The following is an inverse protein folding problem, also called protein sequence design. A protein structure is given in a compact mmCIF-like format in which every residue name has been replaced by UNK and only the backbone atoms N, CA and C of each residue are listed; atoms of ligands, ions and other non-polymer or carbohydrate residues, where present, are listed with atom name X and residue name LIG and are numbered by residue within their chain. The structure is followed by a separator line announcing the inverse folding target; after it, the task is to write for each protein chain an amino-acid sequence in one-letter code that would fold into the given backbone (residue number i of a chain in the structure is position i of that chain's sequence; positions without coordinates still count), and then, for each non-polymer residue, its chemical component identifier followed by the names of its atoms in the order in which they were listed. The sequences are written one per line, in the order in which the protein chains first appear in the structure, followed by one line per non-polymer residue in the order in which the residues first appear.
data_IF_210268201803
#
_entry.id   IF_210268201803
#
_cell.length_a   1.000
_cell.length_b   1.000
_cell.length_c   1.000
_cell.angle_alpha   90.00
_cell.angle_beta   90.00
_cell.angle_gamma   90.00
#
_symmetry.space_group_name_H-M   'P 1'
#
loop_
_entity.id
_entity.type
_entity.pdbx_description
1 polymer ?
#
# COMPACT_ATOMS: atom_id res chain seq x y z
N UNK A 1 -16.60 -5.69 -20.87
CA UNK A 1 -16.02 -6.10 -21.06
C UNK A 1 -15.59 -6.26 -20.42
N UNK A 2 -15.33 -6.18 -20.18
CA UNK A 2 -14.75 -6.29 -19.81
C UNK A 2 -13.60 -6.53 -19.48
N UNK A 3 -13.82 -6.24 -19.81
CA UNK A 3 -12.77 -6.26 -19.66
C UNK A 3 -12.43 -6.09 -18.76
N UNK A 4 -12.42 -6.40 -18.10
CA UNK A 4 -12.10 -6.28 -17.26
C UNK A 4 -11.64 -7.71 -17.61
N UNK A 5 -11.46 -7.62 -17.44
CA UNK A 5 -10.69 -8.29 -17.38
C UNK A 5 -10.62 -9.44 -16.63
N UNK A 6 -11.73 -9.70 -16.49
CA UNK A 6 -11.65 -10.30 -15.59
C UNK A 6 -10.77 -11.18 -15.15
N UNK A 7 -10.38 -11.47 -16.01
CA UNK A 7 -9.24 -12.04 -14.55
C UNK A 7 -8.34 -10.86 -14.01
N UNK A 8 -9.05 -10.46 -13.54
CA UNK A 8 -8.03 -9.67 -13.19
C UNK A 8 -9.08 -8.72 -12.11
N UNK A 9 -9.75 -9.24 -11.37
CA UNK A 9 -10.51 -8.56 -9.80
C UNK A 9 -9.22 -8.28 -9.47
N UNK A 10 -8.88 -7.44 -9.28
CA UNK A 10 -8.09 -6.82 -8.69
C UNK A 10 -8.31 -7.08 -7.47
N UNK A 11 -7.79 -7.63 -6.67
CA UNK A 11 -8.40 -7.79 -5.01
C UNK A 11 -7.41 -7.48 -4.45
N UNK A 12 -7.71 -6.52 -3.27
CA UNK A 12 -6.50 -5.77 -2.07
C UNK A 12 -6.21 -6.59 -1.29
N UNK A 13 -4.99 -6.44 -0.94
CA UNK A 13 -3.95 -7.42 -0.05
C UNK A 13 -4.27 -7.11 1.52
N UNK A 14 -3.78 -7.45 2.43
CA UNK A 14 -3.61 -7.12 3.85
C UNK A 14 -2.64 -7.49 4.27
N UNK A 15 -2.16 -6.43 4.36
CA UNK A 15 -0.19 -6.49 4.86
C UNK A 15 -0.10 -6.13 6.42
N UNK A 16 0.56 -6.93 6.70
CA UNK A 16 1.31 -6.04 8.32
C UNK A 16 2.55 -5.76 7.63
N UNK A 17 2.83 -4.85 8.27
CA UNK A 17 4.03 -3.57 7.71
C UNK A 17 5.02 -4.49 8.96
N UNK A 18 6.13 -4.30 8.57
CA UNK A 18 7.60 -4.75 9.68
C UNK A 18 8.56 -3.72 9.08
N UNK A 19 9.54 -3.90 10.41
CA UNK A 19 10.59 -2.81 9.79
C UNK A 19 11.22 -2.98 8.89
N UNK A 20 11.67 -3.56 8.32
CA UNK A 20 12.19 -3.86 6.97
C UNK A 20 11.52 -4.64 5.69
N UNK A 21 10.54 -5.41 6.09
CA UNK A 21 9.82 -6.45 5.08
C UNK A 21 8.46 -6.35 5.39
N UNK A 22 7.55 -6.77 4.74
CA UNK A 22 6.21 -6.94 5.09
C UNK A 22 5.58 -7.91 5.18
N UNK A 23 4.40 -8.68 5.65
CA UNK A 23 4.10 -10.04 5.41
C UNK A 23 2.82 -10.19 4.93
N UNK A 24 2.15 -10.79 4.26
CA UNK A 24 0.87 -11.21 3.49
C UNK A 24 -0.45 -11.42 4.47
N UNK A 25 -1.45 -10.59 5.54
CA UNK A 25 -1.94 -11.67 5.69
C UNK A 25 -3.09 -12.44 5.02
N UNK A 26 -3.51 -11.50 4.00
CA UNK A 26 -4.30 -12.13 3.22
C UNK A 26 -4.17 -11.50 1.66
N UNK A 27 -4.31 -12.47 0.80
CA UNK A 27 -3.39 -12.37 -0.90
C UNK A 27 -4.28 -11.91 -1.53
N UNK A 28 -3.86 -11.03 -2.45
CA UNK A 28 -4.26 -9.63 -3.20
C UNK A 28 -3.24 -8.95 -4.16
N UNK A 29 -3.59 -8.68 -4.92
CA UNK A 29 -2.79 -7.85 -5.83
C UNK A 29 -2.03 -6.38 -5.23
N UNK A 30 -2.56 -5.93 -4.91
CA UNK A 30 -2.31 -4.15 -4.49
C UNK A 30 -2.60 -4.27 -3.03
N UNK A 31 -2.07 -2.22 -2.43
CA UNK A 31 -2.81 -2.08 -1.61
C UNK A 31 -3.01 -0.83 -1.57
N UNK A 32 -3.54 0.37 -0.71
CA UNK A 32 -4.12 1.23 -1.28
C UNK A 32 -3.20 2.62 -0.41
N UNK A 33 -2.31 3.21 -1.40
CA UNK A 33 -1.61 3.95 -0.72
C UNK A 33 -2.72 5.13 0.86
N UNK A 34 -2.32 5.35 1.83
CA UNK A 34 -2.80 5.76 3.00
C UNK A 34 -3.01 7.37 2.54
N UNK A 35 -1.97 7.85 1.52
CA UNK A 35 -2.23 9.39 1.83
C UNK A 35 -2.88 10.28 0.07
N UNK A 36 -2.41 8.89 -1.03
CA UNK A 36 -3.82 9.33 -2.15
C UNK A 36 -4.39 8.64 -2.09
N UNK A 37 -4.19 7.69 -1.79
CA UNK A 37 -6.03 6.57 -2.03
C UNK A 37 -5.45 5.49 -3.57
N UNK A 38 -4.07 5.70 -3.95
CA UNK A 38 -3.96 5.20 -5.14
C UNK A 38 -3.36 3.67 -5.27
N UNK A 39 -3.69 2.53 -5.60
CA UNK A 39 -3.34 1.75 -5.85
C UNK A 39 -1.62 1.47 -5.53
N UNK A 40 -1.37 0.45 -5.16
CA UNK A 40 0.42 0.33 -5.16
C UNK A 40 0.20 -1.51 -5.25
N UNK A 41 0.52 -1.60 -6.70
CA UNK A 41 0.71 -3.11 -6.38
C UNK A 41 2.09 -3.70 -5.80
N UNK A 42 1.94 -4.79 -5.25
CA UNK A 42 2.49 -5.12 -3.65
C UNK A 42 4.04 -5.39 -4.09
N UNK A 43 4.44 -5.11 -5.82
CA UNK A 43 5.72 -5.80 -6.47
C UNK A 43 6.16 -3.89 -6.33
N UNK A 44 5.36 -3.08 -6.17
CA UNK A 44 5.95 -1.99 -6.09
C UNK A 44 5.83 -0.95 -4.36
N UNK A 45 5.77 -1.69 -3.45
CA UNK A 45 5.28 -0.93 -2.23
C UNK A 45 6.72 -1.15 -1.43
N UNK A 46 7.39 -0.12 -1.39
CA UNK A 46 8.58 0.18 -0.53
C UNK A 46 8.11 1.07 0.71
N UNK A 47 7.42 2.16 0.53
CA UNK A 47 7.26 2.78 1.83
C UNK A 47 6.25 2.73 2.77
N UNK A 48 6.15 2.47 4.17
CA UNK A 48 5.33 2.36 4.36
C UNK A 48 5.68 2.91 6.39
N UNK A 49 4.12 3.07 7.05
CA UNK A 49 4.52 3.31 8.82
C UNK A 49 4.05 2.07 9.64
N UNK A 50 5.43 1.23 10.15
CA UNK A 50 4.79 0.41 10.93
C UNK A 50 4.10 0.96 11.84
N UNK A 51 4.12 1.78 12.47
CA UNK A 51 3.11 2.10 14.09
C UNK A 51 2.20 2.23 13.54
N UNK A 52 1.50 2.74 12.61
CA UNK A 52 0.28 2.91 12.03
C UNK A 52 0.00 1.89 11.14
N UNK A 53 1.03 1.22 10.74
CA UNK A 53 0.01 0.08 9.71
C UNK A 53 0.13 0.72 8.74
N UNK A 54 0.29 1.73 7.74
CA UNK A 54 0.18 2.52 6.70
C UNK A 54 1.14 2.20 5.40
N UNK A 55 0.40 2.18 4.24
CA UNK A 55 1.44 2.20 3.03
C UNK A 55 1.62 3.31 2.48
N UNK A 56 2.77 3.62 1.73
CA UNK A 56 2.67 4.97 0.87
C UNK A 56 3.27 4.45 -0.34
N UNK A 57 2.60 5.02 -1.35
CA UNK A 57 3.23 4.86 -2.87
C UNK A 57 4.18 5.44 -3.54
N UNK A 58 4.66 6.19 -2.50
CA UNK A 58 5.85 7.35 -2.53
C UNK A 58 6.71 7.57 -1.75
N UNK A 59 7.68 7.90 -1.71
CA UNK A 59 8.81 8.53 -0.85
C UNK A 59 8.02 9.88 -0.61
N UNK A 60 7.38 10.65 -1.52
CA UNK A 60 7.12 12.05 -1.40
C UNK A 60 5.62 11.49 -0.62
N UNK A 61 4.83 10.79 -0.46
CA UNK A 61 3.70 10.36 0.14
C UNK A 61 4.22 10.06 2.17
N UNK A 62 4.82 9.72 1.56
CA UNK A 62 5.48 9.09 2.83
C UNK A 62 6.14 10.35 4.08
N UNK A 63 6.31 11.08 3.21
CA UNK A 63 7.08 11.79 4.07
C UNK A 63 6.34 13.03 4.32
N UNK A 64 5.42 13.53 3.66
CA UNK A 64 4.02 14.52 3.49
C UNK A 64 3.56 13.86 4.86
N UNK A 65 3.02 13.00 4.65
CA UNK A 65 2.12 11.90 6.08
C UNK A 65 3.13 12.07 7.29
N UNK A 66 4.48 12.01 6.94
CA UNK A 66 5.24 12.28 8.35
C UNK A 66 4.88 13.75 8.93
N UNK A 67 5.12 15.16 8.02
CA UNK A 67 4.31 16.14 8.46
C UNK A 67 3.62 16.53 8.91
N UNK A 68 2.37 15.82 8.09
CA UNK A 68 1.35 16.13 8.91
C UNK A 68 0.69 15.83 10.11
N UNK A 69 1.39 14.76 10.35
CA UNK A 69 1.16 13.98 11.49
C UNK A 69 2.44 14.58 12.68
N UNK A 70 2.59 15.70 12.30
CA UNK A 70 3.61 16.11 13.37
C UNK A 70 5.00 15.30 14.09
N UNK A 71 5.50 14.26 13.43
CA UNK A 71 6.02 13.45 13.77
C UNK A 71 7.84 13.98 12.98
#
# INVERSE_FOLDING_TARGET
MNVQDPKQPRREAVIRYLDADFEVVREGDFVRCAATGQAIPLGHLRYWNVARQQPFGSAEAAFADRLRSGA
#
